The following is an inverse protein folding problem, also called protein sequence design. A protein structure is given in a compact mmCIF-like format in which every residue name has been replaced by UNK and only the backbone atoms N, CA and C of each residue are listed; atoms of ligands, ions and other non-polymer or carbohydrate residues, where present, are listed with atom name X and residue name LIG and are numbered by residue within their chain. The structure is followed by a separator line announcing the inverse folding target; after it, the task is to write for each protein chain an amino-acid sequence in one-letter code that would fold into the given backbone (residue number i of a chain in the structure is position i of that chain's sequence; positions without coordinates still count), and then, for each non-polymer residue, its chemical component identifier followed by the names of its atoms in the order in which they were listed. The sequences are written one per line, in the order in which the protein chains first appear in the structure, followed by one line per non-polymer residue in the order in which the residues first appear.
data_IF_098803816823
#
_entry.id   IF_098803816823
#
_cell.length_a   1.000
_cell.length_b   1.000
_cell.length_c   1.000
_cell.angle_alpha   90.00
_cell.angle_beta   90.00
_cell.angle_gamma   90.00
#
_symmetry.space_group_name_H-M   'P 1'
#
loop_
_entity.id
_entity.type
_entity.pdbx_description
1 polymer ?
#
# COMPACT_ATOMS: atom_id res chain seq x y z
N UNK A 1 28.15 39.90 34.32
CA UNK A 1 27.91 39.05 33.04
C UNK A 1 26.89 37.81 32.94
N UNK A 2 26.00 38.16 32.33
CA UNK A 2 24.80 37.17 32.15
C UNK A 2 24.19 36.71 33.24
N UNK A 3 23.19 37.77 34.16
CA UNK A 3 21.58 36.82 33.97
C UNK A 3 21.16 36.77 32.89
N UNK A 4 20.19 36.43 32.44
CA UNK A 4 18.62 36.74 32.23
C UNK A 4 17.50 35.39 31.66
N UNK A 5 16.93 34.83 32.81
CA UNK A 5 15.43 34.22 32.07
C UNK A 5 15.14 33.33 30.80
N UNK A 6 14.66 32.50 31.43
CA UNK A 6 13.58 31.96 30.69
C UNK A 6 12.36 32.41 30.38
N UNK A 7 12.20 33.11 29.14
CA UNK A 7 10.80 33.29 28.89
C UNK A 7 10.11 32.87 27.94
N UNK A 8 8.62 32.25 28.10
CA UNK A 8 7.24 32.15 27.76
C UNK A 8 7.00 31.34 26.84
N UNK A 9 5.75 30.55 26.71
CA UNK A 9 5.69 30.27 25.45
C UNK A 9 4.86 31.36 24.59
N UNK A 10 5.16 31.93 23.33
CA UNK A 10 3.73 32.20 22.81
C UNK A 10 2.81 31.47 21.93
N UNK A 11 1.51 31.47 21.82
CA UNK A 11 0.74 31.33 20.52
C UNK A 11 0.43 31.76 19.54
N UNK A 12 0.08 31.30 18.25
CA UNK A 12 -0.19 31.93 16.78
C UNK A 12 0.52 32.04 16.41
N UNK A 13 -0.32 30.63 15.61
CA UNK A 13 0.23 31.05 13.52
C UNK A 13 -0.88 30.89 12.89
N UNK A 14 -1.30 32.49 12.61
CA UNK A 14 -2.45 32.70 11.84
C UNK A 14 -2.82 31.95 10.71
N UNK A 15 -3.92 30.81 10.62
CA UNK A 15 -3.98 30.38 9.19
C UNK A 15 -5.00 31.51 8.15
N UNK A 16 -4.42 31.78 7.19
CA UNK A 16 -4.95 32.75 6.51
C UNK A 16 -5.28 31.66 5.17
N UNK A 17 -6.70 32.23 5.09
CA UNK A 17 -6.89 31.05 3.88
C UNK A 17 -6.91 32.19 2.51
N UNK A 18 -6.19 31.68 1.53
CA UNK A 18 -5.83 32.64 0.30
C UNK A 18 -5.55 31.82 -0.72
N UNK A 19 -6.99 31.21 -1.90
CA UNK A 19 -7.65 30.54 -2.85
C UNK A 19 -6.26 29.81 -3.82
N UNK A 20 -6.01 28.77 -4.31
CA UNK A 20 -5.29 28.64 -5.66
C UNK A 20 -5.76 27.04 -5.92
N UNK A 21 -6.92 26.97 -6.42
CA UNK A 21 -7.10 25.39 -7.47
C UNK A 21 -6.16 25.54 -8.57
N UNK A 22 -5.08 24.48 -8.30
CA UNK A 22 -4.39 24.44 -9.21
C UNK A 22 -4.27 22.65 -8.77
N UNK A 23 -4.65 22.19 -9.58
CA UNK A 23 -4.55 20.11 -9.55
C UNK A 23 -3.05 19.45 -10.19
N UNK A 24 -2.40 20.03 -9.86
CA UNK A 24 -1.42 18.91 -10.53
C UNK A 24 0.68 19.59 -10.02
N UNK A 25 0.44 19.49 -8.39
CA UNK A 25 1.74 19.45 -8.27
C UNK A 25 2.28 17.84 -8.29
N UNK A 26 3.55 17.83 -8.60
CA UNK A 26 4.65 16.91 -9.04
C UNK A 26 4.81 16.33 -7.53
N UNK A 27 4.34 15.25 -7.97
CA UNK A 27 4.67 14.22 -6.36
C UNK A 27 6.27 14.37 -6.19
N UNK A 28 6.59 15.01 -5.40
CA UNK A 28 8.47 15.25 -4.96
C UNK A 28 8.75 13.52 -4.63
N UNK A 29 9.16 13.42 -6.11
CA UNK A 29 9.94 11.85 -6.14
C UNK A 29 11.20 11.75 -5.00
N UNK A 30 11.57 12.69 -4.36
CA UNK A 30 12.66 12.46 -3.39
C UNK A 30 12.77 12.11 -1.92
N UNK A 31 11.45 11.26 -1.81
CA UNK A 31 10.83 10.07 -0.38
C UNK A 31 10.41 8.95 -0.76
N UNK A 32 10.22 8.44 -2.01
CA UNK A 32 9.78 7.24 -2.57
C UNK A 32 11.18 6.16 -1.68
N UNK A 33 10.37 4.99 -0.41
CA UNK A 33 11.12 3.96 -0.38
C UNK A 33 11.68 3.66 -1.78
N UNK A 34 12.95 3.15 -1.66
CA UNK A 34 13.53 2.20 -2.29
C UNK A 34 13.04 0.56 -2.42
N UNK A 35 12.56 0.05 -3.44
CA UNK A 35 12.20 -0.93 -3.41
C UNK A 35 13.28 -2.26 -3.65
N UNK A 36 13.68 -2.78 -3.24
CA UNK A 36 14.39 -4.04 -3.53
C UNK A 36 14.34 -5.08 -4.80
N UNK A 37 14.95 -5.63 -5.36
CA UNK A 37 14.88 -6.25 -6.10
C UNK A 37 14.36 -7.50 -5.81
N UNK A 38 14.67 -7.96 -4.72
CA UNK A 38 14.62 -9.37 -4.22
C UNK A 38 13.66 -8.90 -2.79
N UNK A 39 12.00 -9.66 -3.06
CA UNK A 39 11.40 -9.10 -1.93
C UNK A 39 10.95 -10.54 -1.21
N UNK A 40 10.90 -10.36 0.32
CA UNK A 40 9.93 -11.15 0.97
C UNK A 40 8.05 -11.09 0.64
N UNK A 41 7.77 -12.36 0.37
CA UNK A 41 6.39 -12.03 -0.70
C UNK A 41 5.28 -13.04 0.39
N UNK A 42 4.40 -12.25 0.97
CA UNK A 42 3.52 -12.12 1.83
C UNK A 42 2.32 -12.77 0.81
N UNK A 43 1.69 -13.57 0.98
CA UNK A 43 0.32 -14.12 0.58
C UNK A 43 -0.92 -13.83 1.21
N UNK A 44 -1.58 -12.72 -0.04
CA UNK A 44 -3.10 -11.96 1.00
C UNK A 44 -4.17 -13.18 0.15
N UNK A 45 -5.18 -13.10 1.22
CA UNK A 45 -6.25 -13.87 1.01
C UNK A 45 -7.28 -12.35 0.59
N UNK A 46 -8.69 -13.16 -0.49
CA UNK A 46 -9.51 -11.74 -0.06
C UNK A 46 -9.88 -10.55 -0.81
N UNK A 47 -8.11 -10.34 -1.05
CA UNK A 47 -7.80 -8.88 -1.22
C UNK A 47 -7.31 -8.54 -2.12
N UNK A 48 -7.12 -7.64 -3.04
CA UNK A 48 -5.89 -6.73 -3.55
C UNK A 48 -5.43 -5.80 -3.40
N UNK A 49 -4.16 -5.63 -3.26
CA UNK A 49 -3.73 -3.83 -2.43
C UNK A 49 -3.65 -3.59 -3.73
N UNK A 50 -3.90 -2.04 -3.65
CA UNK A 50 -3.47 -0.99 -5.02
C UNK A 50 -1.88 -0.65 -4.46
N UNK A 51 -1.68 0.52 -5.38
CA UNK A 51 -0.89 1.29 -5.24
C UNK A 51 -1.61 2.58 -4.68
N UNK A 52 -0.80 3.57 -3.59
CA UNK A 52 -1.51 4.43 -2.38
C UNK A 52 -2.64 4.08 -1.90
N UNK A 53 -2.94 2.71 -1.72
CA UNK A 53 -3.74 2.23 -0.54
C UNK A 53 -3.77 2.02 0.76
N UNK A 54 -3.81 1.99 1.99
CA UNK A 54 -3.79 1.74 3.03
C UNK A 54 -4.92 0.98 3.77
N UNK A 55 -4.22 0.02 3.82
CA UNK A 55 -5.45 -1.13 4.84
C UNK A 55 -4.70 -2.08 6.09
N UNK A 56 -5.41 -2.14 6.48
CA UNK A 56 -5.49 -3.21 7.70
C UNK A 56 -5.14 -4.79 7.65
N UNK A 57 -4.04 -5.76 7.83
CA UNK A 57 -3.88 -6.93 7.54
C UNK A 57 -3.73 -7.72 8.68
N UNK A 58 -4.65 -8.84 8.95
CA UNK A 58 -4.54 -9.70 9.66
C UNK A 58 -3.28 -11.02 8.96
N UNK A 59 -2.08 -11.13 10.01
CA UNK A 59 -0.96 -12.08 9.80
C UNK A 59 -1.68 -13.12 10.98
N UNK A 60 -1.60 -14.68 10.41
CA UNK A 60 -2.22 -15.56 11.87
C UNK A 60 -1.23 -16.69 11.29
N UNK A 61 -0.15 -16.94 10.61
CA UNK A 61 0.25 -17.99 9.80
C UNK A 61 1.71 -17.96 10.41
N UNK A 62 2.33 -19.01 10.88
CA UNK A 62 4.03 -18.58 11.48
C UNK A 62 4.65 -18.26 10.12
N UNK A 63 4.60 -18.91 9.16
CA UNK A 63 5.52 -18.57 8.56
C UNK A 63 5.48 -17.46 7.80
N UNK A 64 3.85 -16.36 7.90
CA UNK A 64 3.99 -15.27 7.27
C UNK A 64 4.41 -14.48 9.13
N UNK A 65 4.41 -14.78 10.20
CA UNK A 65 5.26 -14.01 10.94
C UNK A 65 6.29 -13.99 10.66
N UNK A 66 7.04 -15.34 10.84
CA UNK A 66 8.52 -15.41 10.16
C UNK A 66 8.78 -14.69 9.38
N UNK A 67 8.00 -14.03 8.54
CA UNK A 67 8.02 -13.09 7.07
C UNK A 67 8.61 -11.91 7.80
N UNK A 68 7.97 -11.28 8.44
CA UNK A 68 7.79 -9.92 9.00
C UNK A 68 9.21 -10.07 9.71
N UNK A 69 9.40 -10.72 10.80
CA UNK A 69 10.03 -10.70 11.76
C UNK A 69 11.86 -10.95 11.03
N UNK A 70 11.95 -11.23 10.22
CA UNK A 70 13.21 -11.48 9.61
C UNK A 70 13.53 -9.97 8.37
N UNK A 71 12.15 -9.70 7.85
CA UNK A 71 12.41 -8.95 6.38
C UNK A 71 12.23 -7.49 7.67
N UNK A 72 11.39 -7.01 8.23
CA UNK A 72 10.94 -5.86 8.60
C UNK A 72 13.15 -5.33 9.55
N UNK A 73 13.18 -6.11 10.38
CA UNK A 73 14.67 -5.69 10.37
C UNK A 73 15.75 -5.23 9.57
N UNK A 74 15.83 -5.66 8.42
CA UNK A 74 16.44 -5.81 7.34
C UNK A 74 15.92 -4.36 6.15
N UNK A 75 14.19 -4.14 5.97
CA UNK A 75 13.86 -3.40 5.15
C UNK A 75 12.25 -3.73 5.39
N UNK A 76 11.87 -2.45 5.41
CA UNK A 76 10.30 -2.06 5.63
C UNK A 76 9.62 -2.31 4.73
N UNK A 77 9.94 -2.79 3.39
CA UNK A 77 8.82 -3.00 2.11
C UNK A 77 8.71 -4.39 2.07
N UNK A 78 7.72 -4.85 1.72
CA UNK A 78 7.01 -6.57 1.77
C UNK A 78 6.58 -6.53 0.51
N UNK A 79 6.88 -7.85 -0.22
CA UNK A 79 6.22 -7.93 -1.49
C UNK A 79 4.30 -8.50 -0.99
N UNK A 80 3.19 -7.70 -1.56
CA UNK A 80 1.99 -8.34 -1.48
C UNK A 80 1.65 -9.34 -2.35
N UNK A 81 0.76 -10.30 -2.70
CA UNK A 81 0.65 -11.43 -3.74
C UNK A 81 -0.76 -12.32 -3.15
N UNK A 82 -1.32 -11.71 -4.10
CA UNK A 82 -3.37 -12.29 -3.62
C UNK A 82 -2.83 -13.96 -4.55
N UNK A 83 -3.58 -14.42 -3.64
CA UNK A 83 -3.94 -15.90 -3.60
C UNK A 83 -4.86 -16.46 -4.78
N UNK A 84 -4.40 -17.88 -5.55
CA UNK A 84 -5.81 -17.87 -6.66
C UNK A 84 -6.76 -18.45 -5.84
N UNK A 85 -6.46 -19.24 -5.01
CA UNK A 85 -7.56 -20.29 -4.12
C UNK A 85 -6.92 -19.95 -2.76
N UNK A 86 -8.17 -18.97 -2.21
CA UNK A 86 -7.74 -18.66 -1.00
C UNK A 86 -7.95 -19.52 0.40
N UNK A 87 -8.65 -21.51 -0.21
CA UNK A 87 -8.97 -22.35 0.85
C UNK A 87 -7.04 -22.58 1.56
N UNK A 88 -6.58 -22.92 0.63
CA UNK A 88 -4.77 -22.97 0.77
C UNK A 88 -4.33 -22.89 1.73
N UNK A 89 -3.45 -22.86 2.91
CA UNK A 89 -3.12 -22.68 4.44
C UNK A 89 -1.93 -22.28 3.94
N UNK A 90 -1.03 -23.40 2.83
CA UNK A 90 0.68 -23.07 2.37
C UNK A 90 0.05 -23.17 0.90
N UNK A 91 0.15 -21.74 -0.04
CA UNK A 91 0.40 -21.60 -1.24
C UNK A 91 1.46 -21.65 -1.76
N UNK A 92 1.69 -22.81 -2.87
CA UNK A 92 2.87 -22.82 -3.43
C UNK A 92 2.75 -21.52 -4.10
N UNK A 93 3.88 -21.69 -4.83
CA UNK A 93 4.20 -19.98 -5.81
C UNK A 93 3.30 -20.24 -7.20
N UNK A 94 2.87 -21.73 -7.48
CA UNK A 94 1.74 -21.58 -8.41
C UNK A 94 0.38 -21.18 -7.82
N UNK A 95 0.60 -21.41 -6.88
CA UNK A 95 -1.12 -20.83 -6.35
C UNK A 95 -1.54 -19.26 -6.18
N UNK A 96 -0.37 -18.65 -7.11
CA UNK A 96 -0.27 -17.03 -6.72
C UNK A 96 -0.06 -16.29 -8.01
N UNK A 97 -1.05 -14.92 -7.62
CA UNK A 97 -1.35 -14.40 -9.25
C UNK A 97 0.62 -13.92 -9.68
N UNK A 98 0.85 -13.60 -10.62
CA UNK A 98 2.05 -12.99 -11.37
C UNK A 98 2.43 -11.50 -10.96
N UNK A 99 1.16 -10.92 -10.97
CA UNK A 99 1.83 -9.55 -10.34
C UNK A 99 1.03 -9.53 -8.98
N UNK A 100 1.84 -8.31 -8.31
CA UNK A 100 1.42 -8.16 -6.83
C UNK A 100 2.20 -6.67 -6.53
N UNK A 101 1.67 -6.23 -5.60
CA UNK A 101 2.06 -5.12 -4.97
C UNK A 101 2.55 -4.54 -3.56
N UNK A 102 4.39 -3.86 -4.23
CA UNK A 102 5.31 -3.75 -2.96
C UNK A 102 4.28 -2.97 -2.09
N UNK A 103 4.83 -3.03 -0.76
CA UNK A 103 3.59 -2.32 0.01
C UNK A 103 5.15 -2.08 1.39
N UNK A 104 4.78 -0.98 1.86
CA UNK A 104 5.29 -0.73 2.91
C UNK A 104 5.02 -0.52 4.65
N UNK A 105 5.30 -1.51 5.39
CA UNK A 105 4.45 -1.61 6.35
C UNK A 105 5.27 -0.20 7.94
N UNK A 106 3.66 0.27 7.75
CA UNK A 106 3.56 1.22 8.58
C UNK A 106 3.47 1.09 10.16
N UNK A 107 2.68 -0.18 10.68
CA UNK A 107 3.02 -0.46 11.91
C UNK A 107 2.27 -1.86 12.04
N UNK A 108 3.08 -1.85 12.72
CA UNK A 108 2.92 -3.98 13.83
C UNK A 108 2.12 -3.56 15.12
N UNK A 109 0.65 -4.03 14.84
CA UNK A 109 0.45 -4.15 16.15
C UNK A 109 0.17 -5.92 16.50
N UNK A 110 0.90 -5.98 17.91
CA UNK A 110 0.64 -7.62 18.71
C UNK A 110 -0.65 -7.99 19.23
N UNK A 111 -2.08 -8.60 18.70
CA UNK A 111 -2.78 -8.72 19.79
C UNK A 111 -2.43 -10.37 20.64
N UNK A 112 -1.54 -11.29 19.89
CA UNK A 112 -1.38 -11.86 21.21
C UNK A 112 -0.13 -12.85 20.22
N UNK A 113 1.45 -13.96 20.57
CA UNK A 113 2.16 -14.40 19.83
C UNK A 113 1.64 -14.74 18.40
N UNK A 114 0.77 -15.59 18.00
CA UNK A 114 0.17 -16.14 16.82
C UNK A 114 -1.03 -15.03 16.11
N UNK A 115 -1.11 -13.74 16.54
CA UNK A 115 -2.02 -12.75 16.67
C UNK A 115 -1.23 -11.48 16.05
N UNK A 116 -1.03 -11.17 15.05
CA UNK A 116 -0.49 -9.70 14.33
C UNK A 116 -1.14 -9.14 13.31
N UNK A 117 -1.76 -7.71 13.62
CA UNK A 117 -2.48 -6.60 12.82
C UNK A 117 -1.33 -5.78 12.31
N UNK A 118 -1.06 -5.86 10.90
CA UNK A 118 -0.08 -4.84 10.15
C UNK A 118 -0.60 -4.66 9.47
N UNK A 119 -0.42 -2.70 9.51
CA UNK A 119 -1.22 -1.74 8.89
C UNK A 119 0.42 -1.13 7.91
N UNK A 120 -0.24 -1.67 6.03
CA UNK A 120 0.52 -1.67 5.01
C UNK A 120 0.43 -0.45 4.25
N UNK A 121 0.86 0.21 3.55
CA UNK A 121 0.82 0.94 2.14
C UNK A 121 1.28 0.30 1.34
N UNK A 122 0.22 0.03 0.13
CA UNK A 122 0.74 0.14 -1.38
C UNK A 122 1.80 1.14 -2.00
N UNK A 123 2.73 0.61 -2.27
CA UNK A 123 3.82 1.45 -2.97
C UNK A 123 3.84 1.57 -4.64
N UNK A 124 4.04 0.43 -5.12
CA UNK A 124 4.31 0.37 -6.20
C UNK A 124 3.33 -1.16 -6.90
N UNK A 125 3.19 -1.39 -7.95
CA UNK A 125 2.91 -2.76 -8.78
C UNK A 125 4.39 -3.70 -9.00
N UNK A 126 4.32 -5.10 -8.86
CA UNK A 126 5.53 -5.56 -9.45
C UNK A 126 5.27 -6.78 -9.94
N UNK A 127 5.82 -7.56 -10.62
CA UNK A 127 5.58 -9.25 -11.14
C UNK A 127 7.02 -9.80 -10.87
N UNK A 128 6.38 -11.12 -10.69
CA UNK A 128 7.01 -12.21 -10.06
C UNK A 128 8.33 -12.14 -10.93
N UNK A 129 9.41 -12.43 -10.90
CA UNK A 129 10.29 -12.74 -12.22
C UNK A 129 10.69 -14.24 -11.62
N UNK A 130 11.47 -14.50 -10.68
CA UNK A 130 12.12 -16.03 -10.43
C UNK A 130 11.83 -16.27 -8.61
N UNK A 131 11.22 -17.26 -8.67
CA UNK A 131 11.69 -17.51 -6.80
C UNK A 131 12.90 -18.12 -6.57
N UNK A 132 13.12 -16.95 -5.25
CA UNK A 132 14.34 -17.39 -4.82
C UNK A 132 14.62 -18.45 -3.72
N UNK A 133 13.53 -18.23 -3.01
CA UNK A 133 13.57 -19.35 -1.96
C UNK A 133 12.06 -19.50 -1.75
N UNK A 134 11.19 -20.38 -0.95
CA UNK A 134 10.24 -21.15 -0.33
C UNK A 134 9.92 -21.64 1.08
N UNK A 135 10.96 -21.96 2.02
CA UNK A 135 11.47 -22.05 3.07
C UNK A 135 12.36 -20.98 3.89
N UNK A 136 12.18 -20.64 4.81
CA UNK A 136 10.85 -20.55 5.89
C UNK A 136 9.75 -19.75 4.94
N UNK A 137 10.05 -19.03 4.27
CA UNK A 137 8.60 -18.07 3.53
C UNK A 137 9.05 -18.10 1.93
N UNK A 138 8.55 -17.52 1.24
CA UNK A 138 8.24 -17.41 0.35
C UNK A 138 9.03 -15.95 -0.37
N UNK A 139 10.42 -15.68 -1.14
CA UNK A 139 10.99 -14.82 -1.74
C UNK A 139 11.31 -14.93 -3.15
N UNK A 140 11.44 -14.10 -3.58
CA UNK A 140 10.96 -13.73 -5.27
C UNK A 140 11.90 -12.50 -5.55
N UNK A 141 12.44 -12.73 -6.67
CA UNK A 141 12.83 -11.47 -7.66
C UNK A 141 11.77 -10.90 -8.43
N UNK A 142 11.62 -9.44 -8.24
CA UNK A 142 10.83 -8.49 -8.53
C UNK A 142 10.74 -7.70 -9.94
N UNK A 143 10.05 -7.47 -10.82
CA UNK A 143 10.52 -6.52 -11.63
C UNK A 143 9.22 -5.74 -11.75
N UNK A 144 9.86 -4.18 -11.76
CA UNK A 144 8.98 -3.14 -11.55
C UNK A 144 8.26 -2.51 -13.02
N UNK A 145 7.21 -2.67 -13.40
CA UNK A 145 6.10 -2.61 -14.43
C UNK A 145 6.62 -0.95 -14.23
N UNK A 146 6.56 -0.35 -15.44
CA UNK A 146 6.52 0.77 -15.89
C UNK A 146 5.20 1.74 -16.11
N UNK A 147 4.55 2.29 -14.89
CA UNK A 147 3.60 2.81 -15.65
C UNK A 147 3.32 3.61 -16.61
N UNK A 148 2.09 3.18 -17.49
CA UNK A 148 2.12 3.87 -18.78
C UNK A 148 1.22 5.06 -18.72
N UNK A 149 1.50 6.21 -18.51
CA UNK A 149 0.36 7.28 -18.64
C UNK A 149 -0.27 7.48 -19.93
N UNK A 150 -1.73 7.84 -19.60
CA UNK A 150 -2.77 7.60 -20.61
C UNK A 150 -2.39 8.80 -21.49
N UNK A 151 -2.90 8.63 -23.05
CA UNK A 151 -2.72 9.36 -23.72
C UNK A 151 -3.83 10.91 -23.65
N UNK A 152 -2.96 12.19 -23.54
CA UNK A 152 -3.77 13.14 -23.42
C UNK A 152 -4.90 13.83 -24.18
N UNK A 153 -5.56 12.91 -24.69
CA UNK A 153 -6.90 12.45 -25.73
C UNK A 153 -7.87 13.13 -25.37
N UNK A 154 -8.76 13.86 -26.18
CA UNK A 154 -10.18 14.10 -26.29
C UNK A 154 -11.07 13.11 -25.66
N UNK A 155 -10.82 12.09 -26.35
CA UNK A 155 -11.28 10.63 -26.36
C UNK A 155 -11.07 10.00 -24.80
N UNK A 156 -9.76 10.24 -24.25
CA UNK A 156 -9.22 9.96 -22.55
C UNK A 156 -10.28 10.49 -21.76
N UNK A 157 -10.13 11.90 -21.83
CA UNK A 157 -10.78 12.91 -21.15
C UNK A 157 -12.63 12.51 -21.00
N UNK A 158 -13.38 12.25 -22.26
CA UNK A 158 -14.06 12.20 -22.04
C UNK A 158 -14.96 10.60 -21.17
N UNK A 159 -13.86 9.95 -21.88
CA UNK A 159 -13.95 8.21 -20.88
C UNK A 159 -14.53 8.58 -19.69
N UNK A 160 -12.51 9.45 -19.06
CA UNK A 160 -12.76 9.59 -17.92
C UNK A 160 -13.64 10.16 -16.91
N UNK A 161 -14.38 11.17 -17.65
CA UNK A 161 -15.35 11.99 -16.75
C UNK A 161 -16.81 10.95 -17.01
N UNK A 162 -17.10 10.40 -17.97
CA UNK A 162 -17.98 9.25 -18.20
C UNK A 162 -18.29 8.10 -17.13
N UNK A 163 -16.62 8.29 -16.73
CA UNK A 163 -16.13 7.11 -15.75
C UNK A 163 -16.63 7.26 -14.18
N UNK A 164 -16.16 8.68 -13.67
CA UNK A 164 -16.37 9.38 -13.06
C UNK A 164 -17.86 10.03 -12.63
N UNK A 165 -18.69 10.12 -13.39
CA UNK A 165 -20.32 10.40 -13.55
C UNK A 165 -21.02 9.39 -13.23
N UNK A 166 -20.46 7.98 -13.53
CA UNK A 166 -21.19 6.73 -13.60
C UNK A 166 -20.84 6.34 -11.92
N UNK A 167 -19.87 6.61 -11.36
CA UNK A 167 -18.86 6.44 -10.48
C UNK A 167 -20.16 7.04 -9.44
N UNK A 168 -20.30 8.23 -9.30
CA UNK A 168 -20.97 9.19 -8.97
C UNK A 168 -22.58 9.08 -8.68
N UNK A 169 -22.83 8.38 -9.47
CA UNK A 169 -24.29 7.77 -9.50
C UNK A 169 -24.85 6.71 -9.11
N UNK A 170 -23.61 5.96 -8.92
CA UNK A 170 -23.36 4.44 -8.59
C UNK A 170 -23.44 5.17 -6.41
N UNK A 171 -22.67 5.71 -6.09
CA UNK A 171 -22.81 6.10 -4.88
C UNK A 171 -24.42 6.83 -4.33
N UNK A 172 -25.14 7.76 -5.25
CA UNK A 172 -26.29 8.34 -5.14
C UNK A 172 -27.25 7.57 -4.89
N UNK A 173 -27.24 6.20 -5.93
CA UNK A 173 -28.22 5.32 -5.84
C UNK A 173 -28.35 4.17 -4.75
N UNK A 174 -27.13 4.10 -4.10
CA UNK A 174 -26.99 3.36 -2.92
C UNK A 174 -27.34 4.19 -1.43
N UNK A 175 -27.46 5.40 -1.24
CA UNK A 175 -27.54 6.36 -0.25
C UNK A 175 -29.06 6.10 -0.29
N UNK A 176 -29.99 5.67 -1.21
CA UNK A 176 -31.19 5.74 -1.10
C UNK A 176 -31.82 4.63 -0.73
N UNK A 177 -31.10 3.28 -0.47
CA UNK A 177 -31.66 1.94 0.49
C UNK A 177 -31.12 1.78 1.89
N UNK A 178 -30.49 2.98 2.12
CA UNK A 178 -30.22 2.78 3.25
C UNK A 178 -30.76 3.45 4.57
N UNK A 179 -32.08 4.27 4.37
CA UNK A 179 -32.86 5.58 4.60
C UNK A 179 -34.34 4.80 4.48
N UNK A 180 -34.29 3.10 4.50
CA UNK A 180 -35.94 2.54 4.48
C UNK A 180 -35.99 1.07 5.77
#
# INVERSE_FOLDING_TARGET
MSDKEITALQPGAEFKPGAQSTIAAPTDQSQMPHIPEELSILPVRGIVVFPATVIPLNVQRAASLKLLDDTLPRTKVIGLVTQRDETKEDPTPQDLYSVGTAALVLKLLRQSEDHVLVIVQGLRRFSLRKIVATSPFLRAEVDLPNSISPPETKEWEATFRNLRDSAAKLFELRRCRAAR
#
